data_IF_467724798893
#
_entry.id   IF_467724798893
#
_cell.length_a   1.000
_cell.length_b   1.000
_cell.length_c   1.000
_cell.angle_alpha   90.00
_cell.angle_beta   90.00
_cell.angle_gamma   90.00
#
_symmetry.space_group_name_H-M   'P 1'
#
loop_
_entity.id
_entity.type
_entity.pdbx_description
1 polymer ?
#
# COMPACT_ATOMS: atom_id res chain seq x y z
N UNK A 1 21.73 -56.22 2.89
CA UNK A 1 22.59 -55.19 3.60
C UNK A 1 22.86 -54.06 2.37
N UNK A 2 22.28 -52.76 2.17
CA UNK A 2 22.68 -51.78 1.35
C UNK A 2 22.58 -50.51 2.00
N UNK A 3 23.37 -49.44 2.34
CA UNK A 3 22.91 -48.13 2.96
C UNK A 3 22.72 -47.62 2.04
N UNK A 4 21.70 -47.24 1.62
CA UNK A 4 21.08 -46.06 0.65
C UNK A 4 21.57 -44.64 1.58
N UNK A 5 22.30 -43.91 1.49
CA UNK A 5 22.41 -42.46 1.97
C UNK A 5 21.84 -41.73 1.19
N UNK A 6 20.88 -41.10 1.80
CA UNK A 6 19.46 -39.72 1.96
C UNK A 6 20.39 -38.88 2.01
N UNK A 7 21.26 -37.86 1.03
CA UNK A 7 21.91 -36.83 0.94
C UNK A 7 20.93 -35.43 1.06
N UNK A 8 20.40 -35.10 2.25
CA UNK A 8 19.62 -34.36 2.52
C UNK A 8 20.37 -33.27 2.22
N UNK A 9 20.59 -32.18 0.67
CA UNK A 9 21.33 -30.94 0.01
C UNK A 9 20.66 -30.03 0.65
N UNK A 10 21.50 -28.95 2.11
CA UNK A 10 20.86 -28.27 2.73
C UNK A 10 21.15 -26.59 1.91
N UNK A 11 20.31 -26.10 1.00
CA UNK A 11 20.55 -25.03 0.01
C UNK A 11 19.43 -24.54 0.01
N UNK A 12 18.40 -25.01 1.10
CA UNK A 12 17.21 -23.55 0.68
C UNK A 12 17.53 -21.53 0.68
N UNK A 13 17.64 -21.79 -0.14
CA UNK A 13 17.47 -20.57 -1.21
C UNK A 13 16.23 -20.04 -0.20
N UNK A 14 16.56 -19.17 0.77
CA UNK A 14 15.95 -17.80 0.77
C UNK A 14 15.96 -16.96 0.26
N UNK A 15 14.84 -16.50 -0.19
CA UNK A 15 14.43 -16.01 -1.46
C UNK A 15 13.26 -16.24 -1.49
N UNK A 16 11.92 -15.82 -0.61
CA UNK A 16 10.45 -16.33 -0.92
C UNK A 16 9.70 -15.47 -2.73
N UNK A 17 10.25 -16.12 -3.43
CA UNK A 17 9.71 -16.01 -5.02
C UNK A 17 8.51 -16.33 -4.46
N UNK A 18 7.10 -16.23 -4.62
CA UNK A 18 5.93 -16.45 -4.74
C UNK A 18 6.31 -17.75 -5.62
N UNK A 19 6.04 -19.19 -5.02
CA UNK A 19 6.30 -20.20 -5.85
C UNK A 19 4.34 -19.93 -7.33
N UNK A 20 5.62 -20.05 -8.57
CA UNK A 20 4.48 -20.24 -9.55
C UNK A 20 4.23 -21.39 -9.62
N UNK A 21 2.68 -22.18 -8.96
CA UNK A 21 1.92 -22.74 -9.05
C UNK A 21 1.57 -23.30 -10.91
N UNK A 22 2.66 -23.89 -11.48
CA UNK A 22 2.88 -23.97 -12.97
C UNK A 22 2.69 -25.63 -12.98
N UNK A 23 1.87 -26.41 -14.01
CA UNK A 23 1.80 -27.54 -14.31
C UNK A 23 3.23 -27.30 -15.46
N UNK A 24 4.07 -28.73 -14.92
CA UNK A 24 5.39 -28.53 -15.80
C UNK A 24 5.95 -28.71 -17.06
N UNK A 25 5.07 -28.33 -17.89
CA UNK A 25 5.32 -28.45 -19.84
C UNK A 25 4.87 -27.71 -20.34
N UNK A 26 5.14 -26.05 -19.86
CA UNK A 26 5.25 -25.14 -20.50
C UNK A 26 6.96 -24.40 -21.11
N UNK A 27 6.35 -24.46 -22.50
CA UNK A 27 8.65 -23.98 -23.39
C UNK A 27 8.92 -22.84 -22.66
N UNK A 28 10.09 -22.76 -22.20
CA UNK A 28 10.62 -21.58 -21.66
C UNK A 28 10.59 -19.92 -22.77
N UNK A 29 9.59 -19.52 -22.02
CA UNK A 29 9.53 -18.27 -22.51
C UNK A 29 10.41 -17.21 -23.02
N UNK A 30 10.88 -17.37 -23.50
CA UNK A 30 12.88 -16.23 -23.89
C UNK A 30 12.28 -15.60 -25.01
N UNK A 31 11.84 -14.45 -25.12
CA UNK A 31 12.17 -13.45 -26.05
C UNK A 31 11.21 -11.89 -25.44
N UNK A 32 10.14 -11.74 -24.93
CA UNK A 32 9.37 -10.96 -24.97
C UNK A 32 8.93 -9.73 -23.79
N UNK A 33 10.63 -9.41 -23.31
CA UNK A 33 10.65 -9.11 -21.83
C UNK A 33 10.46 -7.44 -22.33
N UNK A 34 10.18 -7.24 -23.28
CA UNK A 34 10.14 -5.66 -23.98
C UNK A 34 8.77 -5.44 -23.45
N UNK A 35 8.00 -5.54 -23.85
CA UNK A 35 6.29 -5.80 -23.91
C UNK A 35 5.84 -5.22 -22.70
N UNK A 36 6.31 -5.49 -21.51
CA UNK A 36 5.56 -5.64 -20.12
C UNK A 36 6.53 -4.06 -19.69
N UNK A 37 7.57 -3.57 -20.08
CA UNK A 37 8.59 -2.36 -20.07
C UNK A 37 7.63 -1.51 -20.30
N UNK A 38 7.93 -1.54 -22.06
CA UNK A 38 7.18 -0.09 -22.66
C UNK A 38 5.56 0.06 -22.11
N UNK A 39 5.23 -0.98 -21.89
CA UNK A 39 3.49 -0.58 -21.00
C UNK A 39 3.82 0.10 -19.80
N UNK A 40 4.89 -0.30 -18.70
CA UNK A 40 5.06 0.19 -17.36
C UNK A 40 5.28 1.76 -17.88
N UNK A 41 5.93 2.09 -18.89
CA UNK A 41 6.92 3.42 -19.42
C UNK A 41 5.64 4.08 -19.86
N UNK A 42 5.09 4.02 -20.52
CA UNK A 42 3.28 4.20 -21.11
C UNK A 42 2.75 4.47 -19.81
N UNK A 43 2.74 4.19 -19.23
CA UNK A 43 1.60 3.99 -18.02
C UNK A 43 2.38 5.04 -16.78
N UNK A 44 3.67 4.96 -16.68
CA UNK A 44 4.38 6.24 -15.92
C UNK A 44 4.25 7.44 -16.78
N UNK A 45 3.92 7.14 -18.16
CA UNK A 45 4.07 9.25 -18.56
C UNK A 45 3.00 9.36 -18.61
N UNK A 46 1.64 8.24 -19.15
CA UNK A 46 0.40 8.63 -18.99
C UNK A 46 -0.13 9.25 -17.63
N UNK A 47 0.60 8.60 -16.46
CA UNK A 47 0.43 9.13 -15.27
C UNK A 47 1.07 10.29 -14.53
N UNK A 48 2.52 10.78 -15.37
CA UNK A 48 3.02 12.05 -15.33
C UNK A 48 2.21 13.04 -16.01
N UNK A 49 1.51 12.88 -17.35
CA UNK A 49 0.63 13.81 -18.19
C UNK A 49 -0.52 14.46 -17.51
N UNK A 50 -1.13 13.38 -16.49
CA UNK A 50 -2.49 12.88 -15.78
C UNK A 50 -2.51 13.78 -15.09
N UNK A 51 -1.22 14.48 -13.89
CA UNK A 51 -0.92 14.89 -12.77
C UNK A 51 -0.54 16.66 -13.38
N UNK A 52 0.41 16.48 -14.45
CA UNK A 52 0.62 17.68 -15.16
C UNK A 52 -0.46 18.45 -15.74
N UNK A 53 -1.37 18.18 -16.49
CA UNK A 53 -2.31 18.84 -16.90
C UNK A 53 -3.88 18.70 -16.21
N UNK A 54 -4.20 17.83 -15.67
CA UNK A 54 -5.39 17.40 -15.38
C UNK A 54 -5.24 17.85 -13.61
N UNK A 55 -4.51 17.87 -12.97
CA UNK A 55 -4.15 17.97 -11.30
C UNK A 55 -3.13 19.80 -10.92
N UNK A 56 -3.17 20.00 -11.99
CA UNK A 56 -2.90 21.39 -11.96
C UNK A 56 -4.04 22.65 -11.76
N UNK A 57 -4.98 22.34 -11.21
CA UNK A 57 -6.19 22.94 -11.26
C UNK A 57 -5.93 23.26 -9.35
N UNK A 58 -5.52 24.32 -9.56
CA UNK A 58 -5.16 24.85 -8.32
C UNK A 58 -6.47 25.66 -8.11
N UNK A 59 -7.91 25.52 -6.85
CA UNK A 59 -9.13 25.68 -6.36
C UNK A 59 -9.24 27.18 -6.64
N UNK A 60 -10.23 27.87 -6.94
CA UNK A 60 -10.09 28.98 -6.92
C UNK A 60 -9.29 30.16 -5.51
N UNK A 61 -9.41 29.17 -4.65
CA UNK A 61 -8.97 29.87 -3.44
C UNK A 61 -7.33 29.88 -2.99
N UNK A 62 -6.59 29.18 -4.34
CA UNK A 62 -4.87 28.78 -4.16
C UNK A 62 -4.44 27.35 -3.01
N UNK A 63 -5.85 26.56 -2.76
CA UNK A 63 -5.65 25.47 -2.08
C UNK A 63 -4.54 24.55 -2.61
N UNK A 64 -3.49 23.84 -2.24
CA UNK A 64 -3.19 22.37 -2.69
C UNK A 64 -4.53 21.49 -2.46
N UNK A 65 -3.81 20.47 -3.76
CA UNK A 65 -5.05 19.24 -3.73
C UNK A 65 -4.54 17.94 -3.35
N UNK A 66 -3.33 17.97 -3.52
CA UNK A 66 -2.65 16.34 -2.90
C UNK A 66 -1.74 16.11 -1.61
N UNK A 67 -1.60 14.98 -1.39
CA UNK A 67 -0.95 14.55 -0.37
C UNK A 67 0.12 14.62 -0.34
N UNK A 68 0.79 14.74 -1.77
CA UNK A 68 2.32 15.04 -2.07
C UNK A 68 2.48 16.61 -1.73
N UNK A 69 1.58 17.44 -2.48
CA UNK A 69 1.56 18.91 -2.11
C UNK A 69 2.43 19.18 -0.71
N UNK A 70 1.43 18.80 0.05
CA UNK A 70 1.29 18.84 1.71
C UNK A 70 3.09 18.92 2.10
N UNK A 71 3.53 17.18 1.55
CA UNK A 71 4.91 16.82 1.89
C UNK A 71 5.93 17.37 1.22
N UNK A 72 5.37 18.43 0.12
CA UNK A 72 6.82 19.12 -0.78
C UNK A 72 6.61 20.56 0.11
N UNK A 73 5.38 21.20 0.41
CA UNK A 73 5.61 22.14 1.45
C UNK A 73 6.36 21.88 2.77
N UNK A 74 6.10 20.67 3.28
CA UNK A 74 6.37 20.53 4.65
C UNK A 74 8.15 20.72 4.72
N UNK A 75 8.51 19.67 3.29
CA UNK A 75 9.79 19.44 3.07
C UNK A 75 10.75 21.05 2.80
N UNK A 76 10.23 21.61 2.36
CA UNK A 76 10.92 23.33 2.08
C UNK A 76 10.93 24.23 3.20
N UNK A 77 9.79 23.98 4.10
CA UNK A 77 9.87 24.62 5.35
C UNK A 77 10.64 24.02 6.32
N UNK A 78 10.74 23.02 6.14
CA UNK A 78 11.98 22.38 6.99
C UNK A 78 13.46 22.86 6.62
N UNK A 79 13.21 22.62 4.77
CA UNK A 79 14.86 23.14 4.68
C UNK A 79 15.23 24.63 4.96
N UNK A 80 14.17 25.76 4.66
CA UNK A 80 14.30 26.83 5.54
C UNK A 80 14.67 27.10 7.03
N UNK A 81 14.75 25.76 8.01
CA UNK A 81 14.69 25.93 9.31
C UNK A 81 13.66 26.18 10.25
N UNK A 82 11.76 25.99 9.14
CA UNK A 82 11.22 26.47 9.63
C UNK A 82 10.32 24.63 10.47
N UNK A 83 9.05 24.97 11.18
CA UNK A 83 9.02 23.94 11.60
C UNK A 83 7.42 23.75 10.50
N UNK A 84 7.48 22.42 10.25
CA UNK A 84 6.11 21.95 9.02
C UNK A 84 5.01 21.90 9.77
N UNK A 85 5.41 21.50 11.06
CA UNK A 85 3.66 21.32 11.94
C UNK A 85 2.86 22.48 12.25
N UNK A 86 3.74 23.57 12.37
CA UNK A 86 3.06 25.08 13.08
C UNK A 86 3.20 25.62 11.48
N UNK A 87 4.04 25.51 10.44
CA UNK A 87 3.45 26.16 8.94
C UNK A 87 2.54 25.48 8.02
N UNK A 88 1.84 23.93 8.06
CA UNK A 88 0.72 23.36 7.14
C UNK A 88 0.01 22.87 8.45
N UNK A 89 -1.58 23.32 8.00
CA UNK A 89 -2.43 23.16 8.37
C UNK A 89 -4.26 24.18 8.09
N UNK A 90 -4.99 23.86 8.74
CA UNK A 90 -6.83 24.56 8.55
C UNK A 90 -6.23 25.72 9.20
N UNK A 91 -5.20 26.41 10.45
CA UNK A 91 -5.64 27.48 10.94
C UNK A 91 -4.67 28.80 10.31
N UNK A 92 -5.76 29.64 10.70
CA UNK A 92 -5.17 30.96 10.36
C UNK A 92 -3.79 31.49 10.91
N UNK A 93 -3.03 32.32 9.29
CA UNK A 93 -1.50 31.90 9.61
C UNK A 93 -0.75 30.94 9.24
N UNK A 94 -1.31 29.55 9.00
CA UNK A 94 -0.41 28.22 8.09
C UNK A 94 -0.03 29.15 6.72
N UNK A 95 1.52 29.19 6.62
CA UNK A 95 2.20 29.58 5.51
C UNK A 95 2.04 28.52 4.65
N UNK A 96 0.42 27.21 4.83
CA UNK A 96 0.13 26.36 3.73
C UNK A 96 -0.85 26.01 4.13
N UNK A 97 -2.25 26.49 3.78
CA UNK A 97 -3.29 26.04 4.50
C UNK A 97 -3.73 24.92 3.84
N UNK A 98 -4.10 24.44 4.52
CA UNK A 98 -5.02 22.62 4.16
C UNK A 98 -5.80 22.34 4.82
N UNK A 99 -6.69 21.97 4.57
CA UNK A 99 -7.89 21.49 5.20
C UNK A 99 -7.57 20.54 6.28
N UNK A 100 -6.86 20.06 6.40
CA UNK A 100 -5.94 19.31 7.47
C UNK A 100 -4.64 19.44 8.09
N UNK A 101 -4.35 19.14 9.35
CA UNK A 101 -3.00 19.10 9.85
C UNK A 101 -2.18 18.08 9.26
N UNK A 102 -0.89 18.71 9.39
CA UNK A 102 0.51 18.02 8.64
C UNK A 102 0.23 16.28 9.49
N UNK A 103 -0.40 15.40 9.27
CA UNK A 103 -0.52 14.06 9.66
C UNK A 103 1.00 12.76 9.60
N UNK A 104 1.76 13.50 8.41
CA UNK A 104 2.91 12.94 8.37
C UNK A 104 3.98 13.04 9.51
N UNK A 105 4.81 11.45 9.46
CA UNK A 105 5.25 12.20 10.54
C UNK A 105 6.99 12.53 10.02
N UNK A 106 7.57 12.93 10.05
CA UNK A 106 8.92 13.89 9.76
C UNK A 106 9.74 12.88 8.90
N UNK A 107 10.14 11.47 9.62
CA UNK A 107 10.75 11.36 8.53
C UNK A 107 10.42 10.71 7.01
N UNK A 108 9.16 10.80 6.80
CA UNK A 108 8.09 11.01 5.57
C UNK A 108 8.51 12.18 4.57
N UNK A 109 8.61 13.55 5.54
CA UNK A 109 8.91 15.19 5.10
C UNK A 109 10.71 14.78 4.80
N UNK A 110 11.41 14.41 4.93
CA UNK A 110 13.12 14.06 4.97
C UNK A 110 12.37 13.14 3.87
N UNK A 111 12.22 11.92 3.54
CA UNK A 111 12.03 11.44 2.63
C UNK A 111 12.13 11.96 0.93
N UNK A 112 10.95 13.38 1.10
CA UNK A 112 10.28 14.46 0.06
C UNK A 112 11.58 15.40 -0.20
N UNK A 113 12.64 15.15 0.56
CA UNK A 113 13.74 16.49 0.58
C UNK A 113 14.27 16.81 -1.02
N UNK A 114 14.79 15.06 -1.39
CA UNK A 114 15.31 15.29 -2.85
C UNK A 114 14.25 16.10 -3.91
N UNK A 115 13.00 15.81 -3.86
CA UNK A 115 12.04 16.04 -4.65
C UNK A 115 11.76 17.39 -4.63
N UNK A 116 11.71 18.02 -3.17
CA UNK A 116 11.55 19.15 -2.98
C UNK A 116 12.28 20.31 -3.48
N UNK A 117 13.42 20.22 -4.14
CA UNK A 117 14.77 20.67 -4.53
C UNK A 117 13.75 21.27 -6.41
N UNK A 118 13.09 20.56 -6.92
CA UNK A 118 12.26 20.59 -8.03
C UNK A 118 11.17 21.91 -7.77
N UNK A 119 10.87 21.57 -8.77
CA UNK A 119 9.48 23.17 -8.92
C UNK A 119 8.14 21.85 -8.78
N UNK A 120 7.52 22.52 -8.00
CA UNK A 120 6.29 21.48 -7.42
C UNK A 120 5.57 20.23 -8.88
N UNK A 121 5.04 21.10 -9.84
CA UNK A 121 4.79 20.16 -10.58
C UNK A 121 5.80 19.20 -11.58
N UNK A 122 7.35 19.28 -11.33
CA UNK A 122 7.68 18.36 -11.23
C UNK A 122 8.23 17.11 -10.53
N UNK A 123 7.90 17.84 -9.28
CA UNK A 123 8.34 16.37 -8.30
C UNK A 123 6.85 15.97 -8.29
N UNK A 124 6.20 16.55 -8.45
CA UNK A 124 4.54 15.58 -8.94
C UNK A 124 4.85 14.55 -9.54
N UNK A 125 4.76 15.25 -10.95
CA UNK A 125 4.59 14.20 -12.05
C UNK A 125 6.21 13.06 -12.10
N UNK A 126 7.16 13.18 -11.03
CA UNK A 126 8.08 12.59 -10.78
C UNK A 126 7.90 11.40 -9.51
N UNK A 127 7.01 11.95 -9.15
CA UNK A 127 6.32 10.85 -7.50
C UNK A 127 5.27 10.36 -8.08
N UNK A 128 4.61 10.16 -8.85
CA UNK A 128 3.34 10.01 -9.25
C UNK A 128 3.50 9.01 -10.54
N UNK A 129 4.52 9.09 -11.69
CA UNK A 129 5.37 8.33 -12.54
C UNK A 129 5.67 7.29 -12.41
N UNK A 130 7.12 6.87 -11.06
CA UNK A 130 7.58 6.45 -11.19
C UNK A 130 7.22 5.15 -10.31
N UNK A 131 6.13 5.08 -9.03
CA UNK A 131 5.07 4.29 -8.78
C UNK A 131 4.65 3.43 -9.83
N UNK A 132 3.51 4.33 -10.77
CA UNK A 132 2.42 4.01 -11.75
C UNK A 132 3.32 3.10 -12.36
N UNK A 133 4.83 3.45 -13.30
CA UNK A 133 5.49 2.57 -14.10
C UNK A 133 6.32 1.10 -13.12
N UNK A 134 6.52 1.36 -11.80
CA UNK A 134 7.21 -0.03 -11.10
C UNK A 134 5.70 -0.59 -10.89
N UNK A 135 4.62 -0.48 -9.98
CA UNK A 135 3.47 -1.67 -9.91
C UNK A 135 2.97 -1.76 -11.16
N UNK A 136 2.91 -1.23 -12.45
CA UNK A 136 2.24 -1.63 -14.04
C UNK A 136 3.42 -2.87 -14.33
N UNK A 137 4.77 -2.34 -14.35
CA UNK A 137 6.47 -3.74 -14.67
C UNK A 137 5.23 -5.03 -13.71
N UNK A 138 5.54 -4.34 -12.32
CA UNK A 138 4.82 -6.30 -11.52
C UNK A 138 3.53 -6.66 -11.84
N UNK A 139 2.29 -6.17 -12.17
CA UNK A 139 1.03 -6.35 -12.57
C UNK A 139 1.20 -7.42 -13.98
N UNK A 140 2.22 -6.71 -14.92
CA UNK A 140 2.09 -7.47 -16.20
C UNK A 140 3.29 -8.17 -16.24
N UNK A 141 4.03 -8.27 -15.51
CA UNK A 141 4.90 -9.92 -15.32
C UNK A 141 3.83 -10.68 -14.50
N UNK A 142 3.30 -10.69 -13.81
CA UNK A 142 1.96 -11.55 -13.10
C UNK A 142 1.36 -11.95 -14.62
N UNK A 143 0.76 -11.91 -15.04
CA UNK A 143 0.15 -11.92 -15.94
C UNK A 143 -0.33 -10.68 -16.91
N UNK A 144 -0.98 -10.86 -18.41
CA UNK A 144 -1.57 -9.74 -19.41
C UNK A 144 -2.65 -9.42 -18.56
N UNK A 145 -3.45 -9.65 -18.13
CA UNK A 145 -4.74 -9.12 -17.62
C UNK A 145 -4.33 -8.32 -15.89
N UNK A 146 -3.79 -8.51 -15.08
CA UNK A 146 -3.63 -7.52 -14.32
C UNK A 146 -3.48 -6.38 -14.03
N UNK A 147 -2.46 -5.75 -15.21
CA UNK A 147 -2.69 -4.08 -15.68
C UNK A 147 -4.04 -4.06 -15.79
N UNK A 148 -5.37 -4.32 -16.24
CA UNK A 148 -6.47 -3.54 -16.27
C UNK A 148 -6.92 -3.47 -14.76
N UNK A 149 -6.23 -3.72 -13.84
CA UNK A 149 -6.36 -3.26 -12.19
C UNK A 149 -6.42 -1.35 -11.99
N UNK A 150 -5.18 -1.06 -13.42
CA UNK A 150 -4.93 0.14 -13.33
C UNK A 150 -6.07 0.95 -13.46
N UNK A 151 -7.21 0.44 -14.24
CA UNK A 151 -7.91 1.21 -14.62
C UNK A 151 -9.39 1.06 -13.26
N UNK A 152 -9.38 0.96 -12.43
CA UNK A 152 -9.82 0.68 -11.14
C UNK A 152 -9.90 2.39 -10.40
N UNK A 153 -10.72 2.72 -10.10
CA UNK A 153 -11.04 4.26 -9.60
C UNK A 153 -9.96 4.41 -8.08
N UNK A 154 -9.66 2.97 -7.91
CA UNK A 154 -8.70 3.40 -6.05
C UNK A 154 -7.17 3.84 -6.99
N UNK A 155 -6.75 3.48 -8.09
CA UNK A 155 -5.84 3.86 -8.69
C UNK A 155 -5.52 4.67 -8.99
N UNK A 156 -7.35 5.24 -10.40
CA UNK A 156 -7.13 6.49 -10.42
C UNK A 156 -6.77 7.74 -9.48
N UNK A 157 -7.42 7.94 -8.74
CA UNK A 157 -7.75 8.50 -7.59
C UNK A 157 -6.21 8.61 -6.58
N UNK A 158 -5.37 7.27 -6.65
CA UNK A 158 -4.10 7.71 -6.16
C UNK A 158 -3.54 8.00 -6.66
N UNK A 159 -3.38 7.87 -8.33
CA UNK A 159 -2.61 8.79 -9.02
C UNK A 159 -2.73 10.74 -8.82
N UNK A 160 -4.10 10.43 -8.81
CA UNK A 160 -4.98 12.38 -8.57
C UNK A 160 -4.59 12.66 -7.47
N UNK A 161 -4.81 12.00 -6.21
CA UNK A 161 -3.97 12.87 -5.08
C UNK A 161 -2.47 12.42 -4.37
N UNK A 162 -1.74 11.98 -5.69
CA UNK A 162 -0.68 11.90 -5.31
C UNK A 162 0.05 11.06 -4.14
N UNK A 163 -0.70 9.90 -3.85
CA UNK A 163 -0.81 9.63 -3.01
C UNK A 163 0.22 7.78 -2.89
N UNK A 164 0.77 7.40 -1.85
CA UNK A 164 1.38 6.43 -1.27
C UNK A 164 1.45 5.26 -1.74
N UNK A 165 0.24 4.63 -1.86
CA UNK A 165 -0.62 3.36 -1.70
C UNK A 165 0.17 2.55 -3.53
N UNK A 166 -0.25 3.19 -4.39
CA UNK A 166 0.93 2.62 -5.88
C UNK A 166 2.05 2.77 -5.41
N UNK A 167 2.82 3.60 -4.72
CA UNK A 167 4.33 3.18 -4.40
C UNK A 167 4.59 2.07 -2.89
N UNK A 168 3.90 1.96 -1.74
CA UNK A 168 3.61 0.74 -1.22
C UNK A 168 3.39 -0.15 -1.53
N UNK A 169 2.09 -0.13 -2.23
CA UNK A 169 1.90 -1.46 -3.45
C UNK A 169 2.94 -2.10 -4.58
N UNK A 170 3.86 -1.31 -5.00
CA UNK A 170 4.80 -1.55 -5.91
C UNK A 170 6.16 -1.85 -5.10
N UNK A 171 6.70 -1.49 -4.22
CA UNK A 171 7.54 -2.08 -3.35
C UNK A 171 7.34 -2.85 -2.66
N UNK A 172 5.99 -3.40 -2.35
CA UNK A 172 6.11 -4.79 -1.16
C UNK A 172 6.00 -5.49 -2.64
N UNK A 173 6.10 -5.84 -3.99
CA UNK A 173 5.98 -6.18 -4.76
C UNK A 173 7.40 -6.33 -5.59
N UNK A 174 8.28 -5.78 -4.84
CA UNK A 174 9.52 -5.64 -5.89
C UNK A 174 10.66 -5.37 -4.83
N UNK A 175 11.45 -7.07 -4.34
CA UNK A 175 12.04 -7.55 -3.68
C UNK A 175 13.08 -6.35 -2.84
N UNK A 176 13.99 -5.47 -3.73
CA UNK A 176 14.87 -4.29 -3.46
C UNK A 176 14.35 -2.97 -3.09
N UNK A 177 12.68 -2.83 -3.61
CA UNK A 177 12.50 -1.72 -2.70
C UNK A 177 11.83 -1.97 -1.51
N UNK A 178 11.54 -3.07 -0.91
CA UNK A 178 11.12 -2.83 0.21
C UNK A 178 11.26 -1.93 1.61
N UNK A 179 12.39 -1.49 1.34
CA UNK A 179 12.56 -0.09 2.26
C UNK A 179 11.63 0.76 2.39
N UNK A 180 11.36 1.16 0.71
CA UNK A 180 10.43 2.47 0.72
C UNK A 180 9.06 2.22 1.07
N UNK A 181 8.90 1.13 1.74
CA UNK A 181 7.48 0.99 2.46
C UNK A 181 7.60 1.91 4.03
N UNK A 182 8.83 2.29 4.31
CA UNK A 182 9.20 2.59 5.74
C UNK A 182 8.85 4.49 5.33
N UNK A 183 8.82 4.80 3.64
CA UNK A 183 8.41 6.04 3.92
C UNK A 183 6.70 7.05 4.34
N UNK A 184 5.97 5.54 4.52
CA UNK A 184 4.76 5.78 4.65
C UNK A 184 4.00 4.57 5.75
N UNK A 185 4.60 4.54 6.90
CA UNK A 185 4.69 3.83 7.74
C UNK A 185 3.22 2.92 8.35
N UNK A 186 2.41 3.89 8.09
CA UNK A 186 0.91 3.58 8.39
C UNK A 186 0.09 2.78 7.27
N UNK A 187 0.37 3.22 5.85
CA UNK A 187 -0.13 2.78 4.82
C UNK A 187 0.84 1.45 4.25
N UNK A 188 2.00 1.38 4.92
CA UNK A 188 2.79 0.10 4.50
C UNK A 188 2.38 -0.55 5.90
N UNK A 189 2.03 -0.47 6.77
CA UNK A 189 1.71 -1.82 7.62
C UNK A 189 1.30 -2.99 7.54
N UNK A 190 -0.08 -2.56 6.84
CA UNK A 190 -0.54 -3.58 5.86
C UNK A 190 0.21 -4.72 5.46
N UNK A 191 0.99 -3.99 4.47
CA UNK A 191 2.10 -4.83 3.57
C UNK A 191 3.01 -5.66 4.84
N UNK A 192 3.32 -5.33 5.55
CA UNK A 192 4.45 -5.80 6.72
C UNK A 192 3.60 -6.71 7.61
N UNK A 193 2.25 -6.23 8.41
CA UNK A 193 2.06 -7.39 8.70
C UNK A 193 1.13 -8.54 7.85
N UNK A 194 1.23 -8.07 6.65
CA UNK A 194 0.57 -9.25 5.56
C UNK A 194 1.71 -10.39 5.17
N UNK A 195 2.93 -10.05 4.90
CA UNK A 195 3.90 -10.66 4.62
C UNK A 195 4.54 -11.33 5.72
N UNK A 196 4.96 -10.34 6.79
CA UNK A 196 5.77 -10.91 8.15
C UNK A 196 7.32 -11.80 7.23
N UNK A 197 7.75 -11.04 6.28
CA UNK A 197 9.20 -11.89 5.97
C UNK A 197 10.63 -10.83 6.80
N UNK A 198 11.18 -12.00 6.80
CA UNK A 198 12.58 -11.39 7.70
C UNK A 198 13.41 -10.05 7.17
N UNK A 199 13.42 -10.27 5.47
CA UNK A 199 14.34 -9.40 4.79
C UNK A 199 13.44 -8.87 4.37
N UNK A 200 12.17 -8.08 4.44
CA UNK A 200 11.54 -7.22 4.52
C UNK A 200 11.04 -6.40 5.54
N UNK A 201 10.82 -6.99 6.76
CA UNK A 201 11.59 -6.30 8.10
C UNK A 201 12.86 -5.49 8.27
N UNK A 202 13.71 -6.06 7.62
CA UNK A 202 15.07 -5.75 7.73
C UNK A 202 15.48 -4.43 6.89
N UNK A 203 15.36 -4.58 5.48
CA UNK A 203 15.32 -3.53 4.92
C UNK A 203 14.44 -2.27 5.48
N UNK A 204 12.86 -2.22 5.85
CA UNK A 204 11.88 -1.36 5.91
C UNK A 204 12.82 -0.75 7.25
N UNK A 205 13.56 -1.82 8.67
CA UNK A 205 13.74 -1.39 9.57
C UNK A 205 15.05 -0.08 9.27
N UNK A 206 15.99 -0.86 8.63
CA UNK A 206 17.29 -0.04 7.97
C UNK A 206 16.84 0.85 7.42
N UNK A 207 16.07 1.70 6.46
CA UNK A 207 15.53 2.78 5.71
C UNK A 207 14.87 3.69 6.72
N UNK A 208 13.66 3.57 7.94
CA UNK A 208 13.22 3.53 8.69
C UNK A 208 13.71 4.10 9.70
N UNK A 209 15.01 3.20 10.50
CA UNK A 209 15.61 3.45 11.66
C UNK A 209 16.77 4.91 10.87
N UNK A 210 17.26 5.13 9.55
CA UNK A 210 18.18 5.92 8.76
C UNK A 210 17.80 7.08 8.65
N UNK A 211 15.90 7.24 8.35
CA UNK A 211 14.90 8.44 8.33
C UNK A 211 15.02 8.88 9.80
N UNK A 212 14.57 8.40 10.58
CA UNK A 212 14.70 8.30 12.08
C UNK A 212 15.40 9.11 12.47
N UNK A 213 16.88 8.44 12.63
CA UNK A 213 17.79 9.75 13.00
C UNK A 213 18.31 10.90 12.24
N UNK A 214 18.08 10.89 10.87
CA UNK A 214 17.69 12.15 10.12
C UNK A 214 16.87 13.26 10.50
N UNK A 215 15.26 12.78 10.40
CA UNK A 215 14.44 13.28 11.27
C UNK A 215 15.04 14.04 12.36
N UNK A 216 15.44 13.32 13.52
CA UNK A 216 15.61 13.53 15.05
C UNK A 216 16.51 15.07 15.07
N UNK A 217 17.52 14.70 14.25
CA UNK A 217 18.88 15.22 14.10
C UNK A 217 18.00 16.69 13.59
N UNK A 218 17.34 16.56 12.10
CA UNK A 218 16.68 17.81 11.81
C UNK A 218 15.72 18.53 12.79
N UNK A 219 15.07 17.75 13.48
CA UNK A 219 14.08 18.48 14.31
C UNK A 219 13.60 17.74 15.58
N UNK A 220 14.36 17.69 16.98
CA UNK A 220 14.63 16.95 17.36
C UNK A 220 12.90 16.35 18.32
N UNK A 221 11.99 17.70 18.67
CA UNK A 221 10.71 17.71 18.90
C UNK A 221 9.54 17.45 18.18
N UNK A 222 9.63 16.73 17.19
CA UNK A 222 8.78 16.73 15.97
C UNK A 222 8.17 15.66 16.32
N UNK A 223 7.89 14.68 17.03
CA UNK A 223 7.80 13.42 17.28
C UNK A 223 6.34 14.04 18.27
N UNK A 224 6.24 15.23 19.58
CA UNK A 224 5.67 15.69 19.99
C UNK A 224 4.24 16.19 19.39
N UNK A 225 4.83 17.39 18.39
CA UNK A 225 4.37 17.84 17.77
C UNK A 225 3.37 16.57 16.74
N UNK A 226 4.06 16.19 16.08
CA UNK A 226 3.14 14.81 15.12
C UNK A 226 2.21 14.17 16.04
N UNK A 227 2.64 13.74 17.45
CA UNK A 227 1.68 12.91 18.18
C UNK A 227 0.25 13.85 18.26
N UNK A 228 0.71 14.93 18.72
CA UNK A 228 -0.41 16.11 18.75
C UNK A 228 -1.57 16.20 17.39
N UNK A 229 -0.76 16.72 16.44
CA UNK A 229 -1.36 16.46 14.99
C UNK A 229 -2.31 15.14 14.95
N UNK A 230 -1.70 13.69 14.78
CA UNK A 230 -2.59 12.64 14.43
C UNK A 230 -3.63 12.37 15.82
N UNK A 231 -3.45 13.13 16.58
CA UNK A 231 -4.88 12.99 17.93
C UNK A 231 -5.70 13.30 17.36
N UNK A 232 -5.75 14.52 16.17
CA UNK A 232 -7.37 15.08 15.98
C UNK A 232 -7.44 14.37 14.60
N UNK A 233 -7.02 13.31 14.32
CA UNK A 233 -7.35 12.88 13.07
C UNK A 233 -8.67 11.57 13.19
N UNK A 234 -9.75 12.30 13.37
CA UNK A 234 -11.11 11.48 13.87
C UNK A 234 -11.20 10.57 12.76
N UNK A 235 -10.82 10.79 11.25
CA UNK A 235 -11.52 10.10 10.40
C UNK A 235 -10.45 8.65 9.99
N UNK A 236 -9.56 8.41 10.69
CA UNK A 236 -8.16 7.84 10.84
C UNK A 236 -8.24 6.72 11.90
N UNK A 237 -9.53 5.83 11.05
CA UNK A 237 -9.42 4.57 11.83
C UNK A 237 -9.76 3.49 11.31
N UNK A 238 -9.15 1.57 11.91
CA UNK A 238 -8.96 0.74 11.55
C UNK A 238 -10.93 0.27 10.98
N UNK A 239 -10.87 -0.07 10.22
CA UNK A 239 -11.90 -0.59 8.93
C UNK A 239 -13.10 -1.22 10.37
N UNK A 240 -12.10 -2.46 11.18
CA UNK A 240 -12.42 -3.68 11.74
C UNK A 240 -13.64 -3.07 13.05
N UNK A 241 -13.68 -1.62 13.07
CA UNK A 241 -14.48 -0.74 14.03
C UNK A 241 -15.42 -0.97 14.07
N UNK A 242 -15.92 -1.09 12.56
CA UNK A 242 -17.43 -0.86 12.06
C UNK A 242 -17.71 -2.28 11.86
N UNK A 243 -19.05 -2.68 12.29
CA UNK A 243 -19.62 -4.01 12.33
C UNK A 243 -19.60 -4.90 10.97
N UNK A 244 -20.14 -3.84 9.77
CA UNK A 244 -19.81 -4.44 8.34
C UNK A 244 -18.44 -4.94 8.07
N UNK A 245 -17.58 -4.81 8.72
CA UNK A 245 -15.90 -5.07 8.60
C UNK A 245 -15.67 -6.91 9.32
N UNK A 246 -16.78 -7.09 10.16
CA UNK A 246 -16.46 -7.82 11.19
C UNK A 246 -16.60 -9.47 9.75
N UNK A 247 -17.18 -9.50 8.84
CA UNK A 247 -16.92 -10.34 8.23
C UNK A 247 -15.35 -10.69 7.16
N UNK A 248 -14.96 -9.74 7.37
CA UNK A 248 -13.26 -9.63 6.87
C UNK A 248 -12.05 -10.35 7.69
N UNK A 249 -12.58 -11.00 9.12
CA UNK A 249 -12.02 -11.68 10.13
C UNK A 249 -12.11 -12.98 9.71
N UNK A 250 -13.01 -13.31 9.00
CA UNK A 250 -12.97 -14.75 8.21
C UNK A 250 -11.57 -15.03 6.94
N UNK A 251 -11.24 -13.88 6.25
CA UNK A 251 -9.64 -13.67 5.89
C UNK A 251 -9.08 -14.70 6.98
N UNK A 252 -9.02 -14.94 7.79
CA UNK A 252 -7.78 -15.85 8.75
C UNK A 252 -8.68 -17.14 8.59
N UNK A 253 -9.30 -17.78 8.00
CA UNK A 253 -9.32 -19.30 7.68
C UNK A 253 -8.80 -19.38 6.40
N UNK A 254 -8.06 -18.37 5.33
CA UNK A 254 -7.17 -18.25 4.58
C UNK A 254 -5.59 -17.77 4.73
N UNK A 255 -5.50 -17.42 6.10
CA UNK A 255 -4.30 -17.21 6.81
C UNK A 255 -2.75 -17.21 5.50
N UNK A 256 -2.99 -18.68 4.74
CA UNK A 256 -1.89 -19.19 4.25
C UNK A 256 -1.31 -18.59 3.43
N UNK A 257 -2.46 -17.97 2.64
CA UNK A 257 -2.55 -16.73 1.00
C UNK A 257 -2.27 -15.22 2.13
N UNK A 258 -1.07 -15.01 1.15
CA UNK A 258 -1.12 -13.74 0.78
C UNK A 258 -2.37 -12.36 0.62
N UNK A 259 -2.93 -12.77 -0.33
CA UNK A 259 -4.17 -12.44 -0.40
C UNK A 259 -5.04 -12.27 0.28
N UNK A 260 -5.20 -13.03 1.10
CA UNK A 260 -5.89 -12.93 2.71
C UNK A 260 -5.27 -12.02 3.63
N UNK A 261 -4.09 -12.48 3.84
CA UNK A 261 -3.58 -11.71 4.81
C UNK A 261 -3.29 -10.21 4.33
N UNK A 262 -3.23 -9.48 3.56
CA UNK A 262 -2.95 -7.96 2.94
C UNK A 262 -4.90 -7.63 3.29
N UNK A 263 -5.82 -8.51 2.70
CA UNK A 263 -7.26 -8.43 3.06
C UNK A 263 -7.71 -8.02 4.32
N UNK A 264 -7.05 -8.42 5.35
CA UNK A 264 -7.38 -8.78 6.77
C UNK A 264 -6.54 -7.52 7.35
N UNK A 265 -5.09 -7.57 7.05
CA UNK A 265 -4.17 -5.84 7.43
C UNK A 265 -4.58 -4.58 6.94
N UNK A 266 -5.49 -4.87 5.78
CA UNK A 266 -6.09 -3.28 5.04
C UNK A 266 -7.20 -3.18 6.42
N UNK A 267 -7.73 -3.75 7.03
CA UNK A 267 -9.33 -3.97 7.35
C UNK A 267 -8.69 -3.25 9.12
N UNK A 268 -7.23 -3.96 9.62
CA UNK A 268 -6.84 -4.09 10.90
C UNK A 268 -6.17 -2.83 10.93
N UNK A 269 -5.67 -1.99 9.78
CA UNK A 269 -4.52 -0.85 10.20
C UNK A 269 -5.55 0.15 10.39
N UNK A 270 -5.58 1.24 10.72
CA UNK A 270 -6.28 2.77 10.80
C UNK A 270 -5.96 3.11 9.49
N UNK A 271 -6.75 3.51 8.51
CA UNK A 271 -6.39 3.94 7.39
C UNK A 271 -7.76 5.39 6.57
N UNK A 272 -7.19 6.02 6.08
CA UNK A 272 -8.22 6.90 5.30
C UNK A 272 -9.23 6.08 4.81
N UNK A 273 -10.32 6.50 4.69
CA UNK A 273 -11.41 5.65 4.20
C UNK A 273 -12.20 5.99 2.38
N UNK A 274 -10.70 6.16 1.95
CA UNK A 274 -10.84 6.43 0.16
C UNK A 274 -10.02 5.38 -0.56
N UNK A 275 -10.90 5.35 -1.52
CA UNK A 275 -10.62 4.22 -2.92
C UNK A 275 -9.52 4.33 -2.70
N UNK A 276 -7.93 4.90 -3.15
CA UNK A 276 -6.97 4.93 -2.98
C UNK A 276 -6.40 4.01 -1.81
N UNK A 277 -6.69 3.50 -0.85
CA UNK A 277 -6.02 2.61 0.44
C UNK A 277 -6.62 1.45 -0.13
N UNK A 278 -7.09 0.85 -1.32
CA UNK A 278 -7.30 -0.22 -2.33
C UNK A 278 -6.26 -1.26 -3.21
N UNK A 279 -5.67 -0.24 -3.32
CA UNK A 279 -4.67 -0.42 -4.49
C UNK A 279 -4.30 -2.07 -3.95
N UNK A 280 -3.96 -2.42 -3.08
CA UNK A 280 -3.18 -3.63 -2.54
C UNK A 280 -3.90 -4.53 -2.89
N UNK A 281 -5.50 -4.43 -3.07
CA UNK A 281 -6.39 -5.67 -3.72
C UNK A 281 -6.55 -5.94 -4.60
N UNK A 282 -6.01 -4.73 -5.60
CA UNK A 282 -5.46 -5.69 -7.33
C UNK A 282 -4.47 -6.73 -7.00
N UNK A 283 -4.17 -6.98 -6.14
CA UNK A 283 -3.63 -8.84 -5.79
C UNK A 283 -4.71 -9.87 -5.56
N UNK A 284 -6.30 -9.46 -5.63
CA UNK A 284 -6.44 -10.60 -5.10
C UNK A 284 -7.91 -11.29 -6.27
N UNK A 285 -7.85 -10.73 -7.44
CA UNK A 285 -8.39 -11.17 -8.17
C UNK A 285 -7.48 -12.42 -8.74
N UNK A 286 -7.86 -13.79 -9.44
CA UNK A 286 -6.89 -14.84 -10.16
C UNK A 286 -7.90 -15.07 -11.27
N UNK A 287 -8.29 -14.35 -12.47
CA UNK A 287 -8.98 -13.88 -13.83
C UNK A 287 -8.95 -12.86 -13.84
N UNK A 288 -9.03 -12.52 -15.40
CA UNK A 288 -9.87 -11.47 -15.90
C UNK A 288 -10.84 -10.68 -15.37
N UNK A 289 -12.06 -11.99 -15.37
CA UNK A 289 -13.03 -11.62 -14.97
C UNK A 289 -13.65 -10.67 -13.68
N UNK A 290 -12.94 -11.54 -12.64
CA UNK A 290 -12.43 -11.11 -11.12
C UNK A 290 -12.33 -9.65 -11.15
N UNK A 291 -11.08 -9.95 -12.22
CA UNK A 291 -10.52 -8.47 -11.84
C UNK A 291 -11.32 -7.25 -12.31
N UNK A 292 -11.96 -7.66 -13.92
CA UNK A 292 -13.18 -6.18 -14.00
C UNK A 292 -14.27 -6.26 -13.32
N UNK A 293 -14.50 -7.60 -12.38
CA UNK A 293 -15.46 -6.97 -11.26
C UNK A 293 -14.89 -6.09 -10.30
N UNK A 294 -13.98 -6.57 -10.03
CA UNK A 294 -12.98 -5.59 -8.72
C UNK A 294 -12.75 -3.95 -9.24
N UNK A 295 -12.30 -3.71 -10.62
CA UNK A 295 -12.63 -2.45 -10.87
C UNK A 295 -14.09 -1.89 -11.14
N UNK A 296 -14.73 -2.60 -11.55
CA UNK A 296 -16.36 -2.09 -11.94
C UNK A 296 -16.80 -1.42 -10.27
N UNK A 297 -16.63 -2.63 -9.58
CA UNK A 297 -17.00 -2.05 -8.00
C UNK A 297 -16.40 -1.06 -7.07
N UNK A 298 -15.13 -0.62 -7.34
CA UNK A 298 -14.63 0.46 -7.06
C UNK A 298 -15.10 1.88 -7.54
N UNK A 299 -15.17 1.57 -8.68
CA UNK A 299 -15.96 2.53 -9.44
C UNK A 299 -17.42 2.99 -8.96
N UNK A 300 -18.31 1.72 -8.58
CA UNK A 300 -19.53 1.83 -8.23
C UNK A 300 -19.75 2.34 -6.66
N UNK A 301 -18.48 2.21 -5.88
CA UNK A 301 -18.18 2.51 -4.36
C UNK A 301 -17.35 4.33 -4.52
N UNK A 302 -16.81 4.47 -5.58
CA UNK A 302 -16.65 6.34 -5.82
C UNK A 302 -18.56 6.70 -6.59
N UNK A 303 -18.88 5.89 -7.36
CA UNK A 303 -20.17 6.89 -7.48
C UNK A 303 -21.52 6.97 -6.32
N UNK A 304 -21.48 6.29 -5.49
CA UNK A 304 -21.85 6.06 -4.43
C UNK A 304 -21.70 7.21 -3.08
N UNK A 305 -20.03 7.36 -3.12
CA UNK A 305 -19.70 8.30 -2.54
C UNK A 305 -19.81 9.74 -2.73
N UNK A 306 -19.53 9.73 -4.01
CA UNK A 306 -19.72 11.14 -4.72
C UNK A 306 -21.01 11.63 -4.46
N UNK A 307 -22.26 10.46 -5.02
CA UNK A 307 -23.50 11.25 -4.89
C UNK A 307 -24.38 10.98 -3.80
N UNK A 308 -23.92 10.60 -2.42
CA UNK A 308 -23.94 10.65 -1.01
C UNK A 308 -23.86 11.75 0.16
N UNK A 309 -22.66 12.38 -0.80
CA UNK A 309 -21.83 13.14 0.01
C UNK A 309 -21.85 14.94 0.30
N UNK A 310 -21.89 14.82 -1.19
CA UNK A 310 -22.06 16.57 -1.44
C UNK A 310 -22.59 17.35 -0.54
N UNK A 311 -23.37 17.16 0.34
CA UNK A 311 -24.08 18.10 1.22
C UNK A 311 -24.24 17.46 2.68
N UNK A 312 -23.36 16.27 2.95
CA UNK A 312 -23.31 16.29 4.81
C UNK A 312 -22.30 16.03 5.06
N UNK A 313 -21.98 16.52 6.46
CA UNK A 313 -20.95 16.71 7.51
C UNK A 313 -20.60 16.23 7.25
N UNK A 314 -19.12 16.12 7.46
CA UNK A 314 -17.44 15.75 7.73
C UNK A 314 -17.72 14.26 8.08
N UNK A 315 -17.92 13.99 9.24
CA UNK A 315 -18.36 12.49 10.18
C UNK A 315 -19.31 11.87 9.43
N UNK A 316 -20.24 12.22 9.21
CA UNK A 316 -21.18 11.03 7.94
C UNK A 316 -20.72 10.64 6.64
N UNK A 317 -19.67 11.38 6.22
CA UNK A 317 -19.57 11.73 5.11
C UNK A 317 -18.60 10.43 5.01
N UNK A 318 -17.42 10.68 6.08
CA UNK A 318 -16.59 9.69 6.14
C UNK A 318 -17.15 8.07 6.88
N UNK A 319 -18.13 8.15 7.01
CA UNK A 319 -19.09 6.86 7.74
C UNK A 319 -19.91 6.21 6.68
N UNK A 320 -20.42 7.34 5.36
CA UNK A 320 -20.68 6.77 4.42
C UNK A 320 -19.47 6.26 3.53
N UNK A 321 -18.81 6.68 3.43
CA UNK A 321 -17.20 6.53 2.57
C UNK A 321 -16.83 5.30 2.77
N UNK A 322 -16.54 4.35 4.48
CA UNK A 322 -16.25 3.59 4.92
C UNK A 322 -17.23 2.25 4.60
N UNK A 323 -18.92 2.29 4.77
CA UNK A 323 -19.50 2.05 4.56
C UNK A 323 -19.54 0.92 2.94
N UNK A 324 -19.32 2.12 2.31
CA UNK A 324 -19.28 2.11 0.67
C UNK A 324 -18.25 1.19 -0.02
N UNK A 325 -17.37 1.41 0.47
CA UNK A 325 -15.80 0.50 0.30
C UNK A 325 -16.19 -0.84 0.88
N UNK A 326 -16.66 -0.89 1.89
CA UNK A 326 -16.36 -2.34 2.70
C UNK A 326 -18.06 -3.04 1.90
N UNK A 327 -19.08 -2.40 1.81
CA UNK A 327 -19.87 -3.39 0.89
C UNK A 327 -19.54 -3.93 -0.60
N UNK A 328 -18.67 -3.01 -1.07
CA UNK A 328 -19.09 -2.53 -2.23
C UNK A 328 -17.31 -3.36 -3.13
N UNK A 329 -16.38 -3.22 -2.11
CA UNK A 329 -14.77 -3.66 -2.65
C UNK A 329 -14.52 -4.63 -1.50
N UNK A 330 -14.16 -4.25 -0.41
CA UNK A 330 -13.96 -5.16 0.40
C UNK A 330 -14.41 -6.72 0.75
N UNK A 331 -15.84 -6.40 0.90
CA UNK A 331 -16.46 -7.98 1.29
C UNK A 331 -16.81 -8.67 -0.14
N UNK A 332 -16.99 -7.75 -1.60
CA UNK A 332 -16.37 -8.95 -2.81
C UNK A 332 -15.21 -9.77 -2.85
N UNK A 333 -13.89 -8.65 -2.57
CA UNK A 333 -12.55 -9.51 -2.42
C UNK A 333 -12.87 -10.47 -1.52
N UNK A 334 -13.57 -9.91 -0.20
CA UNK A 334 -13.36 -11.57 0.82
C UNK A 334 -14.03 -12.84 0.06
N UNK A 335 -15.13 -12.56 -0.35
CA UNK A 335 -15.99 -13.61 -0.90
C UNK A 335 -14.73 -14.11 -2.27
N UNK A 336 -13.71 -13.45 -2.76
CA UNK A 336 -13.30 -14.61 -3.86
C UNK A 336 -12.05 -14.85 -3.04
N UNK A 337 -11.25 -14.51 -1.97
CA UNK A 337 -10.42 -14.90 -1.14
C UNK A 337 -11.09 -16.49 -0.42
N UNK A 338 -12.81 -16.00 -0.09
CA UNK A 338 -12.88 -17.15 0.74
C UNK A 338 -13.47 -18.74 -0.27
N UNK A 339 -13.20 -18.43 -1.38
CA UNK A 339 -13.54 -19.28 -2.52
C UNK A 339 -12.86 -20.67 -2.99
N UNK A 340 -11.30 -20.66 -2.41
CA UNK A 340 -10.12 -20.72 -2.84
C UNK A 340 -9.50 -21.61 -1.42
N UNK A 341 -8.87 -22.51 -1.88
CA UNK A 341 -8.21 -23.25 -0.59
C UNK A 341 -7.19 -22.62 0.10
N UNK A 342 -7.27 -22.86 1.47
CA UNK A 342 -6.11 -21.75 2.20
C UNK A 342 -4.60 -22.37 1.84
N UNK A 343 -4.36 -21.92 0.75
CA UNK A 343 -2.88 -22.94 0.20
C UNK A 343 -1.78 -21.56 -0.04
N UNK A 344 -0.57 -21.90 0.60
CA UNK A 344 0.58 -20.52 0.46
C UNK A 344 1.44 -21.23 1.31
N UNK A 345 2.68 -19.91 1.29
CA UNK A 345 4.19 -19.82 2.24
C UNK A 345 3.55 -19.70 3.16
N UNK A 346 3.77 -20.48 4.19
CA UNK A 346 3.62 -20.00 5.78
C UNK A 346 4.88 -19.17 6.13
N UNK A 347 4.68 -18.54 6.91
CA UNK A 347 5.42 -17.31 7.20
C UNK A 347 6.67 -18.17 8.38
N UNK A 348 7.78 -18.03 8.38
CA UNK A 348 9.18 -18.76 9.05
C UNK A 348 8.65 -18.60 10.40
N UNK A 349 8.34 -17.38 10.96
CA UNK A 349 7.26 -17.70 12.46
C UNK A 349 6.29 -18.67 13.05
N UNK A 350 5.43 -19.13 11.85
CA UNK A 350 4.08 -20.20 12.31
C UNK A 350 4.89 -21.88 11.83
N UNK A 351 6.17 -21.47 10.95
CA UNK A 351 6.61 -22.80 10.91
C UNK A 351 7.54 -23.17 11.99
N UNK A 352 8.52 -22.15 12.78
CA UNK A 352 8.98 -22.13 14.32
C UNK A 352 7.81 -22.70 15.06
N UNK A 353 6.60 -21.84 15.71
CA UNK A 353 5.99 -21.87 16.22
C UNK A 353 5.60 -23.85 16.09
N UNK A 354 5.58 -24.22 15.08
CA UNK A 354 4.35 -25.57 15.02
C UNK A 354 5.69 -26.52 15.13
N UNK A 355 6.97 -26.04 14.53
CA UNK A 355 8.14 -26.79 15.24
C UNK A 355 8.15 -27.18 16.90
N UNK A 356 8.09 -25.68 17.53
CA UNK A 356 8.39 -25.40 19.20
C UNK A 356 7.03 -26.45 19.95
N UNK A 357 5.57 -26.57 19.09
CA UNK A 357 4.91 -27.04 19.85
C UNK A 357 4.76 -28.96 19.46
N UNK A 358 5.23 -28.79 18.56
CA UNK A 358 5.96 -30.53 18.07
C UNK A 358 6.55 -31.26 19.44
N UNK A 359 8.25 -29.86 19.59
CA UNK A 359 9.27 -30.63 20.53
C UNK A 359 8.45 -30.80 21.74
N UNK A 360 7.36 -29.87 22.04
CA UNK A 360 7.12 -29.73 23.38
C UNK A 360 6.00 -30.86 23.61
N UNK A 361 5.35 -31.86 22.86
CA UNK A 361 4.33 -33.06 22.66
C UNK A 361 3.13 -32.95 22.80
N UNK A 362 2.97 -30.92 22.40
CA UNK A 362 1.44 -30.25 22.35
C UNK A 362 0.93 -31.11 20.85
N UNK A 363 1.43 -31.27 19.99
CA UNK A 363 0.93 -31.88 18.77
C UNK A 363 1.58 -33.65 18.55
N UNK A 364 0.92 -34.20 18.47
CA UNK A 364 0.69 -35.29 17.70
C UNK A 364 1.56 -35.70 16.80
N UNK A 365 2.86 -36.18 16.41
CA UNK A 365 3.95 -36.29 15.71
C UNK A 365 3.34 -37.08 14.18
N UNK A 366 2.88 -35.96 13.49
CA UNK A 366 2.13 -36.93 12.02
C UNK A 366 2.98 -38.22 12.25
N UNK A 367 1.62 -39.11 11.68
CA UNK A 367 2.39 -40.79 11.09
C UNK A 367 2.74 -40.51 10.30
N UNK A 368 3.64 -41.47 10.11
CA UNK A 368 4.78 -40.73 8.52
C UNK A 368 4.26 -41.01 7.40
#
# INVERSE_FOLDING_TARGET
MDRAAVQCGADAQIGGRLPPSRPSNVPPRSSRASGPLLLALGVGLAAAAFVWFGAQRVTPNGDARSDFDHLWFAARVLWSGGDPYAAIGPHAGAAFRFQWPLYYPLTTVVAVLPLAALPLPVARALFVAAPAALLTWQLARRSRWHPLGLLSYGVIDALGAAQWSVLTTAAALTPVAGGLLALKPQAALAWVLATLSPRLLRDVAIVGLALLAVSLWLDPAWIGRWLHAVSTATHVRPLIVRPLAWPLLLALSRWRRLDARVLLATALVPITPAPYELVPLLLVPRSRVQMLALVSCTWIAYAVQYQLVVHVAMARRVGVAQDALLALVLLPALVLVLRRPNVGAVPPWAADAAHWLRTRGRLPTAAP
#
